data_IF_413620353383
#
_entry.id   IF_413620353383
#
_cell.length_a   1.000
_cell.length_b   1.000
_cell.length_c   1.000
_cell.angle_alpha   90.00
_cell.angle_beta   90.00
_cell.angle_gamma   90.00
#
_symmetry.space_group_name_H-M   'P 1'
#
loop_
_entity.id
_entity.type
_entity.pdbx_description
1 polymer ?
#
# COMPACT_ATOMS: atom_id res chain seq x y z
N UNK A 1 15.38 0.54 -4.82
CA UNK A 1 13.83 1.00 -4.66
C UNK A 1 13.81 2.21 -3.89
N UNK A 2 12.54 3.24 -4.16
CA UNK A 2 12.25 4.32 -3.06
C UNK A 2 10.86 3.48 -2.48
N UNK A 3 10.94 3.63 -1.31
CA UNK A 3 9.61 3.74 -0.20
C UNK A 3 9.26 4.92 0.07
N UNK A 4 8.16 5.52 -0.39
CA UNK A 4 6.97 6.51 0.26
C UNK A 4 6.00 5.88 1.48
N UNK A 5 6.82 6.25 2.47
CA UNK A 5 5.89 6.06 3.45
C UNK A 5 6.15 6.46 5.37
N UNK A 6 4.53 5.97 5.90
CA UNK A 6 5.54 6.58 6.92
C UNK A 6 6.27 5.88 8.10
N UNK A 7 6.95 6.22 9.18
CA UNK A 7 7.81 5.25 9.93
C UNK A 7 6.83 4.49 11.04
N UNK A 8 6.92 3.58 11.43
CA UNK A 8 6.26 2.70 13.05
C UNK A 8 6.82 3.31 13.73
N UNK A 9 6.76 3.96 14.85
CA UNK A 9 7.91 3.80 16.08
C UNK A 9 8.22 2.18 16.82
N UNK A 10 7.60 1.48 16.55
CA UNK A 10 7.21 -0.03 17.26
C UNK A 10 7.93 -0.57 16.01
N UNK A 11 8.73 -0.14 14.91
CA UNK A 11 9.50 -0.68 13.83
C UNK A 11 8.70 -2.27 13.28
N UNK A 12 7.48 -2.51 13.44
CA UNK A 12 6.40 -3.18 12.78
C UNK A 12 6.24 -3.25 11.69
N UNK A 13 6.27 -2.06 10.82
CA UNK A 13 5.70 -1.28 9.59
C UNK A 13 6.06 -0.44 8.89
N UNK A 14 5.90 0.50 8.06
CA UNK A 14 5.82 1.47 7.28
C UNK A 14 7.85 1.32 7.08
N UNK A 15 8.10 2.56 6.93
CA UNK A 15 9.54 2.03 6.34
C UNK A 15 10.62 1.30 6.65
N UNK A 16 10.39 0.85 8.54
CA UNK A 16 11.23 -0.20 8.92
C UNK A 16 11.06 -1.82 7.89
N UNK A 17 9.77 -1.86 7.66
CA UNK A 17 9.14 -3.02 7.39
C UNK A 17 10.14 -3.25 5.77
N UNK A 18 9.40 -2.35 4.79
CA UNK A 18 10.49 -1.62 4.13
C UNK A 18 11.45 -2.00 3.40
N UNK A 19 12.61 -1.12 4.30
CA UNK A 19 13.85 -1.33 4.58
C UNK A 19 14.64 -2.69 4.17
N UNK A 20 14.05 -3.05 5.56
CA UNK A 20 14.42 -4.17 5.82
C UNK A 20 13.99 -5.40 4.47
N UNK A 21 12.81 -5.50 4.40
CA UNK A 21 12.90 -6.22 3.30
C UNK A 21 13.47 -5.82 1.89
N UNK A 22 13.77 -4.42 1.35
CA UNK A 22 14.27 -4.76 0.23
C UNK A 22 16.38 -4.94 0.66
N UNK A 23 16.92 -4.78 1.95
CA UNK A 23 17.68 -5.64 1.86
C UNK A 23 18.15 -7.14 2.20
N UNK A 24 17.01 -7.42 2.61
CA UNK A 24 16.81 -9.16 2.58
C UNK A 24 16.79 -9.50 0.95
N UNK A 25 15.98 -8.60 0.21
CA UNK A 25 16.52 -8.83 -0.98
C UNK A 25 17.59 -8.47 -1.89
N UNK A 26 18.61 -8.15 -1.26
CA UNK A 26 19.72 -7.47 -1.61
C UNK A 26 19.97 -5.90 -2.86
N UNK A 27 18.37 -5.15 -2.13
CA UNK A 27 18.32 -4.05 -2.50
C UNK A 27 18.49 -3.00 -2.26
N UNK A 28 18.93 -1.73 -2.65
CA UNK A 28 18.96 -0.25 -2.01
C UNK A 28 17.56 0.32 -1.63
N UNK A 29 17.39 0.89 -0.48
CA UNK A 29 16.31 1.67 -0.10
C UNK A 29 16.41 3.03 -0.56
N UNK A 30 15.51 3.82 -1.06
CA UNK A 30 15.48 5.02 -0.29
C UNK A 30 14.41 5.58 0.01
N UNK A 31 13.81 6.34 0.60
CA UNK A 31 12.99 6.79 1.31
C UNK A 31 12.72 8.09 1.28
N UNK A 32 10.79 8.70 1.29
CA UNK A 32 10.34 9.90 1.48
C UNK A 32 9.45 9.90 2.49
N UNK A 33 9.67 10.23 3.54
CA UNK A 33 8.94 9.96 4.82
C UNK A 33 7.37 11.16 4.79
N UNK A 34 6.47 10.42 4.93
CA UNK A 34 5.01 10.75 4.59
C UNK A 34 4.80 11.01 5.89
N UNK A 35 4.48 10.56 7.16
CA UNK A 35 4.18 10.63 8.67
C UNK A 35 5.43 10.44 9.53
N UNK A 36 5.30 10.57 10.62
CA UNK A 36 5.34 10.05 12.11
C UNK A 36 4.60 9.43 13.25
N UNK A 37 4.76 8.39 13.60
CA UNK A 37 3.48 7.89 14.22
C UNK A 37 4.43 8.30 15.91
N UNK A 38 2.98 8.50 17.02
CA UNK A 38 3.59 8.41 18.67
C UNK A 38 2.63 8.15 19.06
N UNK A 39 2.93 7.68 20.16
CA UNK A 39 1.96 7.60 21.48
C UNK A 39 1.76 8.74 22.38
N UNK A 40 1.11 9.23 22.01
CA UNK A 40 -0.15 10.65 23.12
C UNK A 40 -0.95 10.10 24.33
N UNK A 41 -1.38 11.01 24.86
CA UNK A 41 -2.28 10.62 26.08
C UNK A 41 -3.64 10.54 25.36
N UNK A 42 -3.75 10.73 23.78
CA UNK A 42 -5.08 10.30 23.23
C UNK A 42 -4.66 9.00 22.59
N UNK A 43 -3.90 8.23 22.64
CA UNK A 43 -3.40 6.71 22.27
C UNK A 43 -2.24 7.22 20.58
N UNK A 44 -2.41 6.18 19.93
CA UNK A 44 -1.54 5.64 18.77
C UNK A 44 -2.12 6.85 18.08
N UNK A 45 -1.07 8.00 17.12
CA UNK A 45 -1.56 8.77 16.55
C UNK A 45 -0.35 8.81 14.95
N UNK A 46 -1.23 9.64 14.07
CA UNK A 46 -0.53 9.66 12.57
C UNK A 46 0.02 11.20 12.13
N UNK A 47 1.21 11.62 12.27
CA UNK A 47 1.49 12.78 12.74
C UNK A 47 2.13 13.38 10.86
N UNK A 48 1.34 13.83 10.20
CA UNK A 48 1.73 14.37 8.81
C UNK A 48 3.13 15.09 8.94
N UNK A 49 4.11 14.55 7.97
CA UNK A 49 5.33 15.71 7.67
C UNK A 49 4.94 16.95 7.28
N UNK A 50 5.21 17.98 7.65
CA UNK A 50 5.15 19.35 6.68
C UNK A 50 5.32 19.04 5.17
N UNK A 51 4.14 19.62 4.70
CA UNK A 51 3.65 19.73 3.32
C UNK A 51 4.83 20.22 2.74
N UNK A 52 5.95 20.94 2.90
CA UNK A 52 7.01 21.62 2.10
C UNK A 52 7.88 20.79 2.38
N UNK A 53 8.31 19.88 2.94
CA UNK A 53 9.25 19.09 3.55
C UNK A 53 9.18 18.30 3.08
N UNK A 54 7.88 17.62 2.99
CA UNK A 54 7.41 16.31 1.75
C UNK A 54 8.09 16.86 0.65
N UNK A 55 7.34 17.96 -0.12
CA UNK A 55 8.12 18.14 -1.19
C UNK A 55 9.55 18.35 -1.59
N UNK A 56 10.25 18.76 -0.67
CA UNK A 56 11.69 19.17 -0.46
C UNK A 56 12.13 17.77 -0.78
N UNK A 57 12.09 16.50 -0.58
CA UNK A 57 12.19 15.15 0.05
C UNK A 57 11.94 14.80 -1.70
N UNK A 58 11.03 14.71 -2.22
CA UNK A 58 10.25 14.49 -3.22
C UNK A 58 11.71 15.18 -4.65
N UNK A 59 12.24 16.67 -4.37
CA UNK A 59 11.93 17.29 -5.41
C UNK A 59 14.15 16.57 -5.11
N UNK A 60 14.51 16.60 -3.94
CA UNK A 60 15.97 15.88 -3.66
C UNK A 60 15.73 14.25 -4.49
N UNK A 61 15.12 13.55 -4.52
CA UNK A 61 14.50 11.89 -5.06
C UNK A 61 14.34 12.13 -7.02
N UNK A 62 13.65 13.22 -7.21
CA UNK A 62 13.42 12.97 -8.70
C UNK A 62 14.38 12.81 -10.07
N UNK A 63 15.71 13.18 -9.73
CA UNK A 63 16.61 12.94 -10.78
C UNK A 63 17.46 11.46 -10.48
N UNK A 64 16.72 10.49 -8.89
CA UNK A 64 17.77 9.32 -8.94
C UNK A 64 16.63 8.52 -9.70
N UNK A 65 17.90 7.38 -10.54
CA UNK A 65 16.78 5.95 -11.39
C UNK A 65 16.98 5.36 -10.79
N UNK A 66 15.35 5.03 -9.76
CA UNK A 66 14.92 4.03 -8.96
C UNK A 66 15.15 2.89 -10.24
N UNK A 67 14.64 1.53 -9.13
CA UNK A 67 13.63 0.66 -10.00
C UNK A 67 12.98 -0.02 -9.67
N UNK A 68 12.17 0.68 -8.89
CA UNK A 68 10.65 0.55 -8.62
C UNK A 68 10.26 1.96 -7.17
N UNK A 69 9.39 1.63 -7.65
CA UNK A 69 8.62 2.57 -6.10
C UNK A 69 7.28 1.69 -5.44
N UNK A 70 7.42 1.80 -3.99
CA UNK A 70 6.53 1.55 -3.21
C UNK A 70 6.02 2.31 -2.43
N UNK A 71 4.76 2.59 -2.76
CA UNK A 71 3.45 3.49 -1.73
C UNK A 71 3.28 2.71 -0.77
N UNK A 72 3.39 3.06 0.34
CA UNK A 72 2.94 2.76 1.95
C UNK A 72 1.27 3.55 2.26
N UNK A 73 1.25 4.13 3.64
CA UNK A 73 0.68 5.14 4.11
C UNK A 73 1.26 6.37 3.54
N UNK A 74 0.31 7.15 2.96
CA UNK A 74 -0.53 8.19 2.75
C UNK A 74 -0.94 8.92 3.62
N UNK A 75 -0.67 9.70 4.66
CA UNK A 75 -1.90 10.42 5.80
C UNK A 75 -2.78 11.60 5.25
N UNK A 76 -2.76 12.19 4.82
CA UNK A 76 -3.37 13.15 3.88
C UNK A 76 -3.84 13.46 2.77
N UNK A 77 -4.67 14.07 2.23
CA UNK A 77 -4.79 14.33 0.55
C UNK A 77 -3.77 15.09 0.08
N UNK A 78 -3.23 16.48 0.89
CA UNK A 78 -2.17 17.22 0.20
C UNK A 78 -0.73 16.13 0.20
N UNK A 79 -0.66 15.14 0.91
CA UNK A 79 0.83 14.10 0.64
C UNK A 79 0.52 13.29 -0.76
N UNK A 80 -0.62 12.69 -0.08
CA UNK A 80 -0.91 11.86 -1.62
C UNK A 80 -0.87 12.56 -3.20
N UNK A 81 -1.53 14.03 -2.98
CA UNK A 81 -1.49 14.64 -4.35
C UNK A 81 0.11 14.87 -5.10
N UNK A 82 0.89 15.18 -3.87
CA UNK A 82 2.25 15.18 -4.42
C UNK A 82 2.53 14.06 -4.41
N UNK A 83 2.46 12.78 -3.92
CA UNK A 83 2.94 11.42 -4.10
C UNK A 83 2.66 11.25 -5.66
N UNK A 84 1.27 11.61 -5.92
CA UNK A 84 0.74 11.42 -7.19
C UNK A 84 2.01 12.21 -8.53
N UNK A 85 1.82 13.46 -8.38
CA UNK A 85 2.69 14.01 -9.30
C UNK A 85 4.05 14.01 -9.75
N UNK A 86 4.87 13.02 -8.56
CA UNK A 86 5.67 12.24 -8.77
C UNK A 86 6.16 10.96 -9.37
N UNK A 87 4.96 10.02 -8.50
CA UNK A 87 4.31 9.22 -9.70
C UNK A 87 4.55 8.85 -11.07
N UNK A 88 3.64 9.97 -11.36
CA UNK A 88 3.18 10.67 -12.69
C UNK A 88 4.78 10.29 -13.72
N UNK A 89 5.86 11.45 -13.26
CA UNK A 89 7.07 11.20 -14.15
C UNK A 89 7.93 9.99 -13.53
N UNK A 90 7.66 8.90 -12.92
CA UNK A 90 7.67 7.52 -13.12
C UNK A 90 7.19 6.48 -13.31
N UNK A 91 5.75 6.67 -13.85
CA UNK A 91 5.60 5.56 -14.86
C UNK A 91 5.74 4.64 -15.31
N UNK A 92 7.07 4.66 -15.98
CA UNK A 92 8.14 3.78 -16.78
C UNK A 92 8.37 3.09 -15.94
N UNK A 93 8.53 2.49 -15.04
CA UNK A 93 8.84 1.41 -14.08
C UNK A 93 8.02 0.99 -12.47
N UNK A 94 8.42 -0.05 -12.13
CA UNK A 94 7.11 -0.78 -11.19
C UNK A 94 6.73 -0.17 -10.06
N UNK A 95 5.20 0.20 -9.83
CA UNK A 95 4.97 1.06 -9.00
C UNK A 95 4.20 -0.40 -8.26
N UNK A 96 4.38 -0.89 -6.76
CA UNK A 96 3.86 -0.43 -6.21
C UNK A 96 2.49 -0.04 -4.85
N UNK A 97 1.52 -0.40 -5.11
CA UNK A 97 0.91 0.63 -3.98
C UNK A 97 0.05 -0.29 -2.98
N UNK A 98 0.35 -0.52 -1.55
CA UNK A 98 -0.25 -0.50 -0.43
C UNK A 98 -1.13 0.31 -0.05
N UNK A 99 -3.02 0.01 -0.20
CA UNK A 99 -3.74 1.23 -0.02
C UNK A 99 -3.95 1.88 1.20
N UNK A 100 -3.35 2.05 2.20
CA UNK A 100 -3.47 2.23 3.91
C UNK A 100 -4.32 2.97 4.12
N UNK A 101 -5.64 2.92 4.04
CA UNK A 101 -6.88 3.65 4.53
C UNK A 101 -7.46 3.28 5.74
N UNK A 102 -6.96 2.56 6.79
CA UNK A 102 -7.12 2.23 7.81
C UNK A 102 -6.49 2.84 9.15
N UNK A 103 -5.97 3.84 8.85
CA UNK A 103 -5.61 4.67 10.15
C UNK A 103 -6.84 5.09 11.31
N UNK A 104 -6.89 4.29 12.82
CA UNK A 104 -7.78 4.45 13.50
C UNK A 104 -8.07 5.73 13.97
N UNK A 105 -9.66 6.47 13.67
CA UNK A 105 -10.15 7.70 14.05
C UNK A 105 -10.01 8.88 13.17
N UNK A 106 -9.96 8.89 11.67
CA UNK A 106 -10.13 10.01 10.91
C UNK A 106 -12.23 9.45 10.66
N UNK A 107 -12.11 11.22 10.90
CA UNK A 107 -13.22 11.34 10.71
C UNK A 107 -14.01 10.87 8.87
N UNK A 108 -14.99 10.30 8.87
CA UNK A 108 -15.49 9.48 7.35
C UNK A 108 -14.99 10.47 6.57
N UNK A 109 -15.41 11.80 6.34
CA UNK A 109 -15.17 13.02 4.78
C UNK A 109 -14.04 12.92 5.06
N UNK A 110 -12.50 12.69 5.84
CA UNK A 110 -11.40 13.02 5.06
C UNK A 110 -10.96 10.91 4.70
N UNK A 111 -11.24 10.04 5.14
CA UNK A 111 -11.21 8.59 4.40
C UNK A 111 -12.02 8.32 3.01
N UNK A 112 -12.97 9.53 2.90
CA UNK A 112 -13.77 9.11 1.53
C UNK A 112 -12.84 10.25 0.40
N UNK A 113 -12.30 11.51 1.24
CA UNK A 113 -11.51 12.51 0.32
C UNK A 113 -9.86 11.86 -0.03
N UNK A 114 -9.30 10.90 0.58
CA UNK A 114 -8.54 10.07 0.71
C UNK A 114 -8.52 8.83 -0.10
N UNK A 115 -9.25 7.56 -0.15
CA UNK A 115 -9.87 6.96 -0.84
C UNK A 115 -9.78 7.56 -2.46
N UNK A 116 -10.63 8.56 -2.70
CA UNK A 116 -10.42 9.26 -4.34
C UNK A 116 -9.58 10.07 -4.30
N UNK A 117 -8.32 10.16 -3.76
CA UNK A 117 -7.27 10.62 -4.76
C UNK A 117 -6.62 9.06 -4.50
N UNK A 118 -6.51 7.84 -3.19
CA UNK A 118 -5.65 7.22 -3.85
C UNK A 118 -6.36 5.89 -5.33
N UNK A 119 -7.48 6.53 -5.33
CA UNK A 119 -8.24 5.79 -6.82
C UNK A 119 -7.45 6.72 -8.12
N UNK A 120 -7.00 7.55 -7.95
CA UNK A 120 -6.18 8.28 -9.08
C UNK A 120 -5.09 7.91 -9.32
N UNK A 121 -4.45 6.69 -8.70
CA UNK A 121 -2.86 6.57 -8.69
C UNK A 121 -2.82 5.28 -9.25
N UNK A 122 -4.42 4.39 -9.62
CA UNK A 122 -4.30 2.98 -9.78
C UNK A 122 -3.84 3.33 -11.50
N UNK A 123 -4.35 3.83 -12.45
CA UNK A 123 -3.57 3.81 -14.11
C UNK A 123 -1.96 4.28 -13.95
N UNK A 124 -1.52 4.55 -12.79
CA UNK A 124 0.08 4.21 -12.89
C UNK A 124 0.49 3.03 -11.91
N UNK A 125 -0.10 2.34 -11.27
CA UNK A 125 0.22 1.23 -10.52
C UNK A 125 0.05 0.08 -11.22
N UNK A 126 1.48 -0.90 -10.80
CA UNK A 126 1.75 -2.47 -11.55
C UNK A 126 0.94 -2.78 -10.63
N UNK A 127 0.89 -2.61 -9.86
CA UNK A 127 0.42 -4.02 -8.36
C UNK A 127 -0.27 -3.30 -7.00
N UNK A 128 -1.56 -3.42 -6.55
CA UNK A 128 -2.03 -2.58 -5.79
C UNK A 128 -2.45 -4.04 -4.56
N UNK A 129 -2.02 -4.16 -3.19
CA UNK A 129 -2.64 -4.83 -2.16
C UNK A 129 -3.30 -4.51 -1.15
N UNK A 130 -4.70 -4.27 -1.58
CA UNK A 130 -5.38 -3.63 -0.78
C UNK A 130 -6.22 -5.31 0.53
N UNK A 131 -6.20 -5.01 1.65
CA UNK A 131 -6.72 -5.91 2.30
C UNK A 131 -8.12 -5.48 2.41
N UNK A 132 -9.38 -6.81 3.36
CA UNK A 132 -10.60 -6.61 3.06
C UNK A 132 -10.72 -5.23 3.80
N UNK A 133 -10.93 -4.92 4.59
CA UNK A 133 -11.23 -2.92 5.02
C UNK A 133 -11.01 -2.27 4.14
N UNK A 134 -9.81 -2.08 3.54
CA UNK A 134 -9.32 -1.36 2.37
C UNK A 134 -10.25 -1.35 1.18
N UNK A 135 -10.40 -2.36 0.73
CA UNK A 135 -11.31 -2.75 -0.38
C UNK A 135 -12.61 -2.42 -0.23
N UNK A 136 -13.54 -2.78 1.06
CA UNK A 136 -14.87 -2.27 1.18
C UNK A 136 -14.92 -1.28 0.84
N UNK A 137 -13.82 0.23 1.56
CA UNK A 137 -13.73 1.86 1.34
C UNK A 137 -13.75 2.08 0.26
N UNK A 138 -12.73 1.24 -0.65
CA UNK A 138 -12.52 1.53 -2.37
C UNK A 138 -13.08 1.25 -3.22
N UNK A 139 -14.51 0.37 -2.93
CA UNK A 139 -15.78 -0.01 -3.92
C UNK A 139 -16.55 0.15 -3.09
N UNK A 140 -16.63 0.88 -1.85
CA UNK A 140 -18.33 1.27 -0.82
C UNK A 140 -19.08 0.30 -1.18
N UNK A 141 -18.84 -1.14 -0.53
CA UNK A 141 -19.76 -2.07 -0.45
C UNK A 141 -18.48 -3.51 0.64
N UNK A 142 -19.70 -4.19 0.76
CA UNK A 142 -18.85 -5.06 2.00
C UNK A 142 -18.69 -6.60 0.93
N UNK A 143 -17.72 -7.29 1.65
CA UNK A 143 -16.74 -8.29 0.82
C UNK A 143 -16.77 -9.50 1.73
N UNK A 144 -18.00 -10.50 1.42
CA UNK A 144 -18.45 -11.66 2.55
C UNK A 144 -17.94 -12.56 1.91
N UNK A 145 -17.67 -12.67 0.44
CA UNK A 145 -17.49 -14.60 0.15
C UNK A 145 -16.21 -13.80 -0.86
N UNK A 146 -15.73 -15.47 -1.46
CA UNK A 146 -14.87 -15.37 -2.51
C UNK A 146 -14.73 -14.35 -4.04
N UNK A 147 -16.24 -15.06 -3.73
CA UNK A 147 -17.14 -14.28 -5.44
C UNK A 147 -16.85 -12.81 -4.96
N UNK A 148 -17.61 -12.21 -3.96
CA UNK A 148 -17.30 -11.17 -3.50
C UNK A 148 -15.58 -10.46 -3.72
N UNK A 149 -14.58 -11.30 -3.19
CA UNK A 149 -13.29 -10.80 -3.42
C UNK A 149 -12.72 -11.28 -4.77
N UNK A 150 -13.50 -11.80 -5.98
CA UNK A 150 -13.00 -11.74 -7.29
C UNK A 150 -13.64 -10.54 -8.06
N UNK A 151 -15.23 -10.24 -7.57
CA UNK A 151 -16.22 -8.85 -8.09
C UNK A 151 -15.14 -7.43 -7.65
N UNK A 152 -14.88 -7.88 -6.79
CA UNK A 152 -13.68 -6.63 -6.01
C UNK A 152 -12.08 -6.37 -6.65
N UNK A 153 -11.58 -7.33 -6.92
CA UNK A 153 -10.51 -7.17 -7.70
C UNK A 153 -10.74 -6.93 -9.19
N UNK A 154 -11.75 -7.39 -9.48
CA UNK A 154 -11.88 -7.15 -11.26
C UNK A 154 -12.42 -5.39 -11.57
N UNK A 155 -13.34 -5.28 -10.13
CA UNK A 155 -14.01 -3.33 -10.54
C UNK A 155 -12.79 -3.08 -10.01
N UNK A 156 -11.42 -2.78 -9.14
CA UNK A 156 -10.50 -2.25 -8.60
C UNK A 156 -9.25 -1.94 -10.23
N UNK A 157 -9.28 -3.26 -10.71
CA UNK A 157 -8.56 -3.27 -12.08
C UNK A 157 -8.98 -2.61 -13.29
N UNK A 158 -10.70 -2.18 -13.43
CA UNK A 158 -11.39 -1.35 -14.16
C UNK A 158 -11.25 0.09 -13.89
N UNK A 159 -11.05 -0.06 -12.64
CA UNK A 159 -10.22 1.76 -11.98
C UNK A 159 -8.68 1.94 -12.69
N UNK A 160 -8.56 1.11 -13.32
CA UNK A 160 -7.12 1.59 -13.65
C UNK A 160 -5.77 0.37 -13.37
N UNK A 161 -6.01 -0.37 -12.21
CA UNK A 161 -4.58 -0.51 -11.64
C UNK A 161 -4.43 -2.16 -12.21
N UNK A 162 -3.10 -2.01 -12.81
CA UNK A 162 -2.47 -3.49 -14.08
C UNK A 162 -3.16 -5.01 -13.15
N UNK A 163 -2.61 -4.67 -11.87
CA UNK A 163 -2.61 -6.33 -11.31
C UNK A 163 -3.47 -5.65 -9.76
N UNK A 164 -4.20 -6.84 -9.49
CA UNK A 164 -4.86 -6.26 -8.43
C UNK A 164 -4.36 -7.61 -7.49
N UNK A 165 -4.10 -7.31 -5.85
CA UNK A 165 -3.99 -8.76 -5.01
C UNK A 165 -4.94 -8.29 -3.60
N UNK A 166 -6.08 -8.70 -3.47
CA UNK A 166 -7.01 -8.69 -2.72
C UNK A 166 -6.64 -9.51 -1.45
N UNK A 167 -6.07 -9.09 -0.44
CA UNK A 167 -5.71 -9.98 1.24
C UNK A 167 -6.80 -10.15 1.86
N UNK A 168 -7.41 -11.41 1.92
CA UNK A 168 -7.98 -11.47 2.70
C UNK A 168 -8.04 -12.02 3.78
N UNK A 169 -6.80 -12.52 4.21
CA UNK A 169 -6.71 -13.28 5.81
C UNK A 169 -7.53 -14.17 5.83
N UNK A 170 -7.82 -14.41 7.36
CA UNK A 170 -8.60 -15.18 7.62
C UNK A 170 -10.04 -14.58 7.57
N UNK A 171 -10.41 -13.83 7.29
CA UNK A 171 -11.70 -13.49 7.13
C UNK A 171 -12.96 -13.94 6.63
N UNK A 172 -12.46 -14.68 5.60
CA UNK A 172 -13.40 -15.34 5.17
C UNK A 172 -14.02 -16.67 5.42
N UNK A 173 -12.87 -17.54 5.73
CA UNK A 173 -12.48 -18.91 6.80
C UNK A 173 -12.19 -18.65 7.59
N UNK A 174 -12.02 -18.64 8.60
CA UNK A 174 -11.46 -18.77 9.78
C UNK A 174 -10.23 -19.96 10.15
N UNK A 175 -10.17 -20.60 9.07
CA UNK A 175 -8.93 -21.88 8.95
C UNK A 175 -7.92 -21.73 8.01
N UNK A 176 -8.68 -21.17 7.37
CA UNK A 176 -7.64 -20.39 5.78
C UNK A 176 -7.68 -18.87 5.84
N UNK A 177 -6.22 -18.48 5.51
CA UNK A 177 -5.74 -17.24 4.96
C UNK A 177 -6.48 -17.69 3.41
N UNK A 178 -6.96 -16.84 2.93
CA UNK A 178 -7.13 -16.94 1.57
C UNK A 178 -7.06 -15.12 0.79
N UNK A 179 -6.25 -15.07 -0.26
CA UNK A 179 -5.70 -14.17 -1.00
C UNK A 179 -6.11 -14.64 -2.74
N UNK A 180 -6.68 -13.23 -3.37
CA UNK A 180 -6.94 -12.98 -4.19
C UNK A 180 -6.25 -12.49 -5.39
N UNK A 181 -5.31 -13.08 -6.58
CA UNK A 181 -5.04 -12.32 -7.44
C UNK A 181 -5.54 -12.12 -8.67
N UNK A 182 -5.88 -11.02 -9.36
CA UNK A 182 -5.81 -10.81 -10.57
C UNK A 182 -5.32 -9.83 -11.66
N UNK A 183 -4.77 -10.21 -13.09
CA UNK A 183 -4.13 -9.13 -13.74
C UNK A 183 -4.83 -8.35 -14.69
N UNK A 184 -5.97 -8.32 -14.32
CA UNK A 184 -7.22 -8.09 -15.97
C UNK A 184 -7.77 -9.33 -16.93
N UNK A 185 -7.31 -10.31 -16.21
CA UNK A 185 -7.51 -12.10 -17.27
C UNK A 185 -7.28 -13.04 -16.62
N UNK A 186 -6.90 -13.50 -15.50
CA UNK A 186 -6.91 -14.43 -15.16
C UNK A 186 -7.18 -13.96 -13.48
N UNK A 187 -7.85 -15.20 -12.84
CA UNK A 187 -7.85 -15.17 -11.28
C UNK A 187 -6.86 -16.20 -10.72
N UNK A 188 -6.03 -16.00 -9.50
CA UNK A 188 -5.46 -17.00 -9.25
C UNK A 188 -5.43 -16.71 -7.49
N UNK A 189 -5.64 -18.11 -7.07
CA UNK A 189 -6.25 -18.43 -5.41
C UNK A 189 -4.86 -18.39 -4.55
N UNK A 190 -4.92 -17.96 -3.62
CA UNK A 190 -3.30 -18.42 -2.77
C UNK A 190 -4.06 -18.64 -1.34
N UNK A 191 -4.25 -19.92 -1.08
CA UNK A 191 -4.44 -20.53 0.13
C UNK A 191 -3.48 -21.11 1.22
N UNK A 192 -3.67 -20.79 2.21
CA UNK A 192 -2.69 -21.04 3.53
C UNK A 192 -3.21 -21.04 4.66
N UNK A 193 -2.75 -22.07 5.35
CA UNK A 193 -3.29 -22.08 6.79
C UNK A 193 -3.01 -20.78 7.91
N UNK A 194 -3.78 -20.82 8.49
CA UNK A 194 -3.97 -19.36 9.46
C UNK A 194 -2.77 -19.93 10.72
N UNK A 195 -2.27 -19.17 10.26
CA UNK A 195 -0.93 -19.12 12.10
C UNK A 195 -1.65 -18.60 13.19
N UNK A 196 -1.25 -18.80 14.37
CA UNK A 196 -1.88 -17.82 15.52
C UNK A 196 -1.09 -17.16 15.95
N UNK A 197 -0.47 -15.99 14.91
CA UNK A 197 0.61 -15.05 15.28
C UNK A 197 -0.32 -13.60 14.43
N UNK A 198 -0.05 -13.18 15.49
CA UNK A 198 -0.37 -11.70 14.49
C UNK A 198 0.86 -10.89 14.55
N UNK A 199 1.53 -10.49 13.12
CA UNK A 199 2.86 -9.80 12.94
C UNK A 199 2.12 -8.43 12.19
N UNK A 200 2.46 -7.22 13.18
CA UNK A 200 2.25 -5.86 12.68
C UNK A 200 3.73 -5.52 11.48
N UNK A 201 2.92 -4.95 10.73
CA UNK A 201 3.89 -5.11 9.02
C UNK A 201 4.04 -5.65 8.06
N UNK A 202 2.97 -6.95 8.58
CA UNK A 202 3.17 -8.07 7.52
C UNK A 202 2.75 -7.57 5.47
N UNK A 203 1.75 -6.83 5.89
CA UNK A 203 1.37 -6.13 3.99
C UNK A 203 2.38 -5.02 3.78
N UNK A 204 3.03 -4.34 4.69
CA UNK A 204 4.28 -3.58 3.97
C UNK A 204 5.54 -4.56 3.38
N UNK A 205 5.53 -5.39 4.62
CA UNK A 205 6.42 -6.65 3.86
C UNK A 205 6.18 -7.36 3.04
N UNK A 206 4.87 -7.82 2.49
CA UNK A 206 4.55 -8.12 1.92
C UNK A 206 4.44 -7.11 0.64
N UNK A 207 4.21 -5.61 0.55
CA UNK A 207 4.12 -5.13 -0.81
C UNK A 207 5.43 -5.00 -1.00
N UNK A 208 6.64 -4.62 -0.24
CA UNK A 208 7.72 -4.41 -0.16
C UNK A 208 8.59 -5.67 -0.82
N UNK A 209 8.44 -6.67 -0.63
CA UNK A 209 8.72 -8.30 -1.37
C UNK A 209 7.79 -8.38 -2.86
N UNK A 210 7.32 -7.61 -3.27
CA UNK A 210 6.70 -7.50 -4.57
C UNK A 210 7.42 -6.74 -5.61
N UNK A 211 7.67 -5.76 -5.01
CA UNK A 211 8.42 -4.49 -5.21
C UNK A 211 9.67 -4.66 -5.92
N UNK A 212 10.21 -5.89 -4.73
CA UNK A 212 11.73 -6.48 -4.97
C UNK A 212 11.47 -7.36 -5.93
N UNK A 213 10.86 -8.25 -5.90
CA UNK A 213 10.78 -9.14 -7.14
C UNK A 213 10.43 -8.95 -8.70
N UNK A 214 9.67 -7.47 -8.69
CA UNK A 214 9.43 -6.70 -9.75
C UNK A 214 11.00 -6.45 -10.41
N UNK A 215 11.55 -5.66 -9.29
CA UNK A 215 12.87 -5.30 -9.78
C UNK A 215 13.48 -6.54 -10.25
N UNK A 216 13.50 -7.56 -9.86
CA UNK A 216 14.21 -8.89 -10.60
C UNK A 216 13.58 -9.50 -11.69
N UNK A 217 12.78 -8.79 -12.52
CA UNK A 217 12.07 -9.26 -13.69
C UNK A 217 10.94 -9.87 -13.56
N UNK A 218 10.62 -10.26 -12.17
CA UNK A 218 9.41 -11.83 -11.94
C UNK A 218 7.89 -10.78 -12.54
#
# INVERSE_FOLDING_TARGET
>A
ILAISGNDIFSGGGLHADLATFTTNKQHGFVALTCLTAMTENGFEVIPVDTNVFKQQLDSLKDIPFSAIKIGLLPNVEIAELTLDFVKNHSDIPIVLDPVLVCKETHDVEVSQLRDELVKFFPYTTVITPNLPEVELLIDRKVKTLDDMKHAASYLNELGAKTVVVKGGNRLDGNKAIDVFYDGTDYKLFEEAVLDKNNTGAGCTFASSIASELVKGC
#
